data_IF_249701795432
#
_entry.id   IF_249701795432
#
_cell.length_a   1.000
_cell.length_b   1.000
_cell.length_c   1.000
_cell.angle_alpha   90.00
_cell.angle_beta   90.00
_cell.angle_gamma   90.00
#
_symmetry.space_group_name_H-M   'P 1'
#
loop_
_entity.id
_entity.type
_entity.pdbx_description
1 polymer ?
#
# COMPACT_ATOMS: atom_id res chain seq x y z
N UNK A 1 -12.78 8.07 -21.68
CA UNK A 1 -12.06 8.14 -19.98
C UNK A 1 -12.36 6.64 -19.99
N UNK A 2 -11.45 5.85 -19.25
CA UNK A 2 -11.89 4.69 -18.87
C UNK A 2 -12.79 4.94 -17.24
N UNK A 3 -13.84 4.33 -17.41
CA UNK A 3 -14.69 4.27 -16.21
C UNK A 3 -13.85 4.16 -14.40
N UNK A 4 -14.04 3.85 -13.23
CA UNK A 4 -13.16 3.61 -12.59
C UNK A 4 -13.32 2.05 -12.01
N UNK A 5 -15.09 1.25 -12.71
CA UNK A 5 -15.06 0.12 -12.51
C UNK A 5 -14.17 -0.75 -13.77
N UNK A 6 -13.93 -0.30 -15.38
CA UNK A 6 -12.95 -0.73 -15.38
C UNK A 6 -11.59 -0.64 -15.23
N UNK A 7 -11.20 0.69 -14.25
CA UNK A 7 -9.83 0.53 -14.08
C UNK A 7 -9.60 -0.55 -12.92
N UNK A 8 -10.34 -0.37 -12.35
CA UNK A 8 -10.35 -1.61 -10.99
C UNK A 8 -10.13 -3.13 -11.76
N UNK A 9 -11.24 -3.41 -13.00
CA UNK A 9 -11.61 -4.67 -13.37
C UNK A 9 -9.91 -4.98 -13.81
N UNK A 10 -9.30 -4.12 -14.75
CA UNK A 10 -8.12 -4.29 -15.32
C UNK A 10 -6.98 -4.82 -14.60
N UNK A 11 -7.04 -4.29 -13.01
CA UNK A 11 -5.76 -4.03 -12.13
C UNK A 11 -6.05 -5.81 -11.67
N UNK A 12 -7.51 -5.86 -11.17
CA UNK A 12 -7.76 -7.56 -10.45
C UNK A 12 -7.50 -8.19 -11.45
N UNK A 13 -8.07 -7.90 -12.92
CA UNK A 13 -7.32 -9.11 -13.68
C UNK A 13 -5.80 -9.29 -13.95
N UNK A 14 -5.34 -8.13 -13.90
CA UNK A 14 -3.73 -8.47 -13.88
C UNK A 14 -2.57 -9.05 -12.37
N UNK A 15 -3.34 -8.49 -11.49
CA UNK A 15 -2.93 -9.05 -10.08
C UNK A 15 -3.42 -10.56 -9.92
N UNK A 16 -4.47 -10.82 -10.11
CA UNK A 16 -4.74 -12.53 -10.30
C UNK A 16 -4.07 -13.04 -10.73
N UNK A 17 -3.62 -12.89 -12.29
CA UNK A 17 -2.55 -13.24 -13.36
C UNK A 17 -1.14 -13.61 -12.17
N UNK A 18 -0.91 -12.59 -11.66
CA UNK A 18 0.58 -12.65 -10.63
C UNK A 18 0.09 -13.26 -9.45
N UNK A 19 -1.05 -13.53 -9.28
CA UNK A 19 -1.15 -14.51 -8.39
C UNK A 19 -0.72 -16.08 -8.93
N UNK A 20 -1.03 -16.16 -9.84
CA UNK A 20 -1.49 -17.57 -10.47
C UNK A 20 0.11 -18.11 -11.09
N UNK A 21 1.11 -17.38 -11.39
CA UNK A 21 2.24 -17.37 -11.98
C UNK A 21 3.15 -17.17 -11.67
N UNK A 22 3.38 -16.21 -10.95
CA UNK A 22 4.78 -15.68 -10.27
C UNK A 22 5.36 -16.42 -9.20
N UNK A 23 6.34 -17.16 -8.72
CA UNK A 23 6.87 -17.91 -7.90
C UNK A 23 8.08 -16.18 -7.26
N UNK A 24 8.42 -16.61 -5.88
CA UNK A 24 9.79 -15.94 -5.12
C UNK A 24 10.86 -15.90 -5.99
N UNK A 25 11.34 -16.27 -6.88
CA UNK A 25 12.22 -16.46 -7.46
C UNK A 25 12.05 -15.11 -9.37
N UNK A 26 10.71 -14.80 -9.42
CA UNK A 26 10.30 -14.45 -10.24
C UNK A 26 11.04 -12.77 -10.53
N UNK A 27 11.82 -12.64 -11.98
CA UNK A 27 12.53 -11.33 -12.39
C UNK A 27 11.49 -10.36 -12.51
N UNK A 28 11.46 -9.11 -12.33
CA UNK A 28 11.19 -7.58 -12.84
C UNK A 28 9.71 -7.38 -12.34
N UNK A 29 9.62 -6.37 -10.94
CA UNK A 29 8.52 -5.75 -10.54
C UNK A 29 8.17 -5.26 -11.33
N UNK A 30 6.82 -4.31 -11.14
CA UNK A 30 6.27 -3.82 -12.10
C UNK A 30 6.76 -1.95 -11.65
N UNK A 31 7.59 -1.80 -10.55
CA UNK A 31 7.81 -1.01 -9.91
C UNK A 31 9.01 -0.41 -9.35
N UNK A 32 9.83 -1.47 -9.78
CA UNK A 32 11.61 -1.54 -9.60
C UNK A 32 12.26 -1.86 -10.72
N UNK A 33 13.78 -1.05 -10.70
CA UNK A 33 14.43 -1.56 -12.02
C UNK A 33 14.98 -2.86 -11.48
N UNK A 34 15.65 -3.88 -12.34
CA UNK A 34 16.43 -5.09 -12.15
C UNK A 34 17.25 -4.88 -11.38
N UNK A 35 17.24 -5.33 -9.84
CA UNK A 35 18.33 -5.56 -8.48
C UNK A 35 17.94 -4.26 -7.97
N UNK A 36 16.94 -3.64 -8.25
CA UNK A 36 16.34 -2.71 -6.68
C UNK A 36 14.74 -3.15 -6.89
N UNK A 37 14.33 -4.19 -5.80
CA UNK A 37 13.35 -4.52 -5.16
C UNK A 37 13.36 -3.97 -4.18
N UNK A 38 11.45 -3.72 -3.18
CA UNK A 38 11.05 -3.39 -2.39
C UNK A 38 12.36 -3.58 -1.70
N UNK A 39 12.72 -2.50 -0.59
CA UNK A 39 13.57 -2.62 0.55
C UNK A 39 13.41 -3.22 1.70
N UNK A 40 13.13 -4.52 1.41
CA UNK A 40 12.96 -5.67 2.29
C UNK A 40 14.76 -6.28 2.52
N UNK A 41 15.43 -6.82 3.78
CA UNK A 41 16.43 -7.44 3.62
C UNK A 41 16.33 -8.73 3.31
N UNK A 42 17.22 -9.98 3.43
CA UNK A 42 17.29 -11.35 2.80
C UNK A 42 16.50 -12.15 4.50
N UNK A 43 16.93 -11.45 5.58
CA UNK A 43 16.22 -11.71 6.56
C UNK A 43 14.86 -11.53 6.84
N UNK A 44 14.11 -10.56 6.78
CA UNK A 44 12.84 -10.12 6.44
C UNK A 44 12.21 -10.80 5.75
N UNK A 45 12.78 -11.65 4.17
CA UNK A 45 12.28 -12.15 3.16
C UNK A 45 12.28 -13.59 3.82
N UNK A 46 13.02 -14.09 4.75
CA UNK A 46 13.37 -15.30 5.76
C UNK A 46 12.33 -15.31 6.28
N UNK A 47 11.73 -14.47 7.48
CA UNK A 47 11.15 -14.10 8.16
C UNK A 47 9.81 -14.27 8.14
N UNK A 48 9.12 -14.66 6.61
CA UNK A 48 7.78 -14.62 6.15
C UNK A 48 7.50 -16.14 5.99
N UNK A 49 6.61 -16.76 5.33
CA UNK A 49 6.34 -17.93 4.64
C UNK A 49 6.85 -17.67 3.74
N UNK A 50 7.39 -18.87 2.67
CA UNK A 50 7.77 -19.17 1.29
C UNK A 50 6.47 -18.53 0.39
N UNK A 51 7.19 -18.23 -0.37
CA UNK A 51 5.54 -17.53 -1.28
C UNK A 51 5.19 -16.41 -0.83
N UNK A 52 4.77 -15.76 0.67
CA UNK A 52 4.56 -14.33 0.36
C UNK A 52 5.26 -13.31 -0.54
N UNK A 53 6.41 -13.39 -0.36
CA UNK A 53 7.38 -12.40 -1.30
C UNK A 53 6.99 -12.49 -2.68
N UNK A 54 6.42 -11.60 -3.13
CA UNK A 54 5.95 -11.97 -5.02
C UNK A 54 7.00 -10.32 -5.53
N UNK A 55 7.94 -9.72 -5.24
CA UNK A 55 8.90 -9.24 -5.49
C UNK A 55 8.21 -7.87 -6.16
N UNK A 56 6.70 -7.21 -5.39
CA UNK A 56 6.02 -6.13 -5.61
C UNK A 56 6.47 -5.46 -4.93
N UNK A 57 5.92 -4.17 -4.73
CA UNK A 57 6.16 -2.87 -3.96
C UNK A 57 6.72 -1.80 -4.46
N UNK A 58 6.94 -0.88 -3.82
CA UNK A 58 7.74 0.39 -3.59
C UNK A 58 8.59 0.83 -2.66
N UNK A 59 8.54 0.35 -1.50
CA UNK A 59 9.07 0.10 -0.03
C UNK A 59 9.02 -0.88 0.54
N UNK A 60 9.25 -0.52 1.49
CA UNK A 60 9.14 -1.01 3.19
C UNK A 60 8.36 -0.50 4.15
N UNK A 61 7.05 -0.17 3.94
CA UNK A 61 6.45 0.29 5.24
C UNK A 61 6.45 -0.43 6.44
N UNK A 62 6.33 -1.24 6.83
CA UNK A 62 6.73 -2.44 8.05
C UNK A 62 7.57 -1.19 9.39
N UNK A 63 8.86 -1.33 8.19
CA UNK A 63 10.16 -0.78 8.73
C UNK A 63 9.79 0.93 9.04
N UNK A 64 8.98 1.12 8.42
CA UNK A 64 8.62 3.22 9.01
C UNK A 64 7.66 2.93 9.88
N UNK A 65 6.84 2.10 9.91
CA UNK A 65 5.48 2.05 10.59
C UNK A 65 5.88 2.26 12.40
N UNK A 66 7.09 1.65 12.54
CA UNK A 66 7.82 1.22 13.83
C UNK A 66 6.41 0.62 15.17
N UNK A 67 5.94 -0.50 14.28
CA UNK A 67 4.85 -1.41 14.96
C UNK A 67 5.31 -1.82 16.38
N UNK A 68 4.31 -2.26 17.60
CA UNK A 68 4.21 -2.15 18.92
C UNK A 68 3.38 -3.82 19.30
N UNK A 69 4.48 -4.15 19.94
CA UNK A 69 3.48 -5.75 20.69
C UNK A 69 1.81 -5.17 20.80
N UNK A 70 1.00 -6.02 20.28
CA UNK A 70 -0.10 -5.75 20.94
C UNK A 70 -1.47 -4.99 19.46
N UNK A 71 -0.08 -4.02 19.11
CA UNK A 71 -0.74 -3.47 18.30
C UNK A 71 -1.99 -3.82 17.16
N UNK A 72 -3.23 -3.34 16.70
CA UNK A 72 -4.09 -3.41 15.56
C UNK A 72 -3.66 -3.14 14.33
N UNK A 73 -3.30 -3.92 13.37
CA UNK A 73 -2.59 -3.33 12.02
C UNK A 73 -3.59 -3.21 10.85
N UNK A 74 -3.88 -2.49 9.77
CA UNK A 74 -4.27 -2.95 8.66
C UNK A 74 -3.24 -3.14 7.59
N UNK A 75 -3.46 -3.57 6.43
CA UNK A 75 -2.27 -3.75 5.33
C UNK A 75 -3.39 -3.78 4.41
N UNK A 76 -3.40 -2.35 3.38
CA UNK A 76 -4.33 -2.48 2.47
C UNK A 76 -3.16 -2.54 0.63
N UNK A 77 -4.25 -3.88 0.15
CA UNK A 77 -2.83 -4.02 -1.20
C UNK A 77 -2.64 -5.45 -0.91
N UNK A 78 -2.90 -6.14 0.20
CA UNK A 78 -1.70 -7.02 0.90
C UNK A 78 -1.41 -7.74 -0.30
N UNK A 79 -1.85 -8.56 -1.06
CA UNK A 79 -1.30 -9.35 -1.79
C UNK A 79 -1.17 -10.82 -1.00
N UNK A 80 -0.31 -11.38 -2.02
CA UNK A 80 0.07 -12.50 -0.86
C UNK A 80 0.75 -12.63 0.63
N UNK A 81 0.59 -11.31 1.10
CA UNK A 81 0.78 -11.16 3.06
C UNK A 81 2.10 -10.91 3.23
N UNK A 82 3.21 -10.14 2.34
CA UNK A 82 4.36 -10.18 2.83
C UNK A 82 4.47 -9.52 3.90
N UNK A 83 4.09 -7.93 3.77
CA UNK A 83 3.58 -7.03 4.82
C UNK A 83 2.47 -7.20 6.07
N UNK A 84 1.50 -8.15 5.82
CA UNK A 84 0.90 -8.77 6.78
C UNK A 84 2.22 -9.53 7.38
N UNK A 85 2.82 -10.58 7.28
CA UNK A 85 3.68 -11.86 7.89
C UNK A 85 4.47 -10.96 8.88
N UNK A 86 5.06 -9.54 8.31
CA UNK A 86 5.84 -9.06 8.88
C UNK A 86 5.54 -8.25 10.04
N UNK A 87 3.98 -7.82 9.66
CA UNK A 87 3.95 -6.35 10.73
C UNK A 87 3.74 -7.85 11.69
N UNK A 88 2.91 -8.80 11.46
CA UNK A 88 2.46 -9.88 12.43
C UNK A 88 3.50 -10.25 13.51
N UNK A 89 5.12 -10.64 13.26
CA UNK A 89 6.02 -11.03 13.53
C UNK A 89 6.31 -9.75 14.38
N UNK A 90 5.86 -8.52 14.14
CA UNK A 90 6.20 -7.36 14.86
C UNK A 90 5.31 -7.00 16.35
N UNK A 91 4.37 -7.05 15.94
CA UNK A 91 2.78 -6.67 16.82
C UNK A 91 3.13 -8.28 17.58
N UNK A 92 3.34 -9.37 17.59
CA UNK A 92 3.12 -10.63 18.49
C UNK A 92 1.63 -11.05 18.71
N UNK A 93 1.62 -12.47 19.47
CA UNK A 93 0.67 -13.16 19.80
C UNK A 93 -0.36 -12.54 20.51
N UNK A 94 -0.48 -11.13 20.81
CA UNK A 94 -1.29 -10.02 21.52
C UNK A 94 -1.96 -9.66 20.69
N UNK A 95 -0.87 -8.90 19.55
CA UNK A 95 -1.65 -8.27 18.23
C UNK A 95 -2.57 -8.89 17.19
N UNK A 96 -3.28 -8.15 16.02
CA UNK A 96 -4.01 -8.30 15.48
C UNK A 96 -3.40 -7.84 13.98
N UNK A 97 -3.47 -8.73 12.88
CA UNK A 97 -3.02 -7.70 11.78
C UNK A 97 -3.97 -8.46 10.27
N UNK A 98 -4.94 -7.13 10.11
CA UNK A 98 -6.22 -7.62 8.92
C UNK A 98 -5.32 -7.17 7.71
N UNK A 99 -5.14 -8.02 6.55
CA UNK A 99 -4.77 -7.83 4.92
C UNK A 99 -6.28 -7.51 4.12
N UNK A 100 -6.00 -6.12 3.91
CA UNK A 100 -7.46 -6.41 2.75
C UNK A 100 -6.74 -6.03 1.47
N UNK A 101 -7.44 -7.40 0.53
CA UNK A 101 -7.25 -7.40 -1.42
C UNK A 101 -8.40 -7.26 -1.58
N UNK A 102 -8.46 -6.77 -2.96
CA UNK A 102 -9.41 -6.75 -3.90
C UNK A 102 -9.81 -8.34 -4.52
N UNK A 103 -8.58 -8.80 -4.71
CA UNK A 103 -8.00 -9.82 -6.03
C UNK A 103 -8.25 -11.25 -5.05
N UNK A 104 -9.63 -12.14 -5.59
CA UNK A 104 -9.49 -13.39 -4.78
C UNK A 104 -8.48 -14.02 -4.48
N UNK A 105 -7.50 -14.42 -5.89
CA UNK A 105 -6.47 -15.12 -5.93
C UNK A 105 -5.24 -14.58 -5.19
N UNK A 106 -5.12 -13.10 -4.85
CA UNK A 106 -4.04 -13.02 -3.89
C UNK A 106 -4.60 -13.60 -2.40
N UNK A 107 -5.65 -13.45 -2.21
CA UNK A 107 -6.14 -14.01 -0.79
C UNK A 107 -6.04 -15.44 -0.45
N UNK A 108 -6.45 -16.16 -1.38
CA UNK A 108 -6.33 -17.59 -1.49
C UNK A 108 -4.72 -17.75 -1.53
N UNK A 109 -3.72 -16.90 -1.86
CA UNK A 109 -2.55 -17.60 -2.08
C UNK A 109 -2.18 -16.61 -0.65
N UNK A 110 -2.50 -15.66 0.41
CA UNK A 110 -2.00 -14.88 1.12
C UNK A 110 -2.73 -15.82 2.14
N UNK A 111 -3.52 -16.89 1.93
CA UNK A 111 -4.03 -17.55 3.17
C UNK A 111 -3.56 -19.55 2.92
N UNK A 112 -3.09 -19.15 1.91
CA UNK A 112 -2.47 -20.78 1.80
C UNK A 112 -0.87 -20.56 2.30
N UNK A 113 -0.37 -19.12 2.18
CA UNK A 113 0.67 -18.98 2.95
C UNK A 113 0.92 -19.26 4.85
N UNK A 114 -0.36 -18.18 5.43
CA UNK A 114 -0.64 -18.10 6.55
C UNK A 114 -0.65 -19.52 7.20
N UNK A 115 -1.58 -20.66 6.27
CA UNK A 115 -1.48 -22.26 6.64
C UNK A 115 0.01 -23.05 6.87
N UNK A 116 1.01 -22.15 6.66
CA UNK A 116 2.48 -22.84 6.90
C UNK A 116 3.01 -22.39 7.56
N UNK A 117 2.82 -21.10 8.13
CA UNK A 117 3.42 -20.57 9.66
C UNK A 117 2.23 -20.31 10.59
N UNK A 118 2.73 -20.18 11.92
CA UNK A 118 1.59 -19.96 12.59
C UNK A 118 1.60 -18.67 12.90
N UNK A 119 0.09 -18.08 12.30
CA UNK A 119 -0.45 -16.94 12.57
C UNK A 119 -1.90 -16.56 12.96
N UNK A 120 -1.69 -17.03 13.85
CA UNK A 120 -3.84 -17.19 14.41
C UNK A 120 -3.96 -15.63 14.73
N UNK A 121 -3.37 -14.46 14.45
CA UNK A 121 -3.36 -13.04 15.04
C UNK A 121 -3.92 -12.44 13.31
N UNK A 122 -3.26 -13.27 12.58
CA UNK A 122 -3.90 -12.76 11.02
C UNK A 122 -4.56 -13.04 10.38
N UNK A 123 -5.98 -12.28 9.88
CA UNK A 123 -7.08 -11.93 9.00
C UNK A 123 -6.72 -11.61 7.45
N UNK A 124 -7.60 -12.14 6.81
CA UNK A 124 -7.46 -11.76 5.32
C UNK A 124 -8.88 -11.72 4.94
N UNK A 125 -8.84 -10.22 4.48
CA UNK A 125 -10.62 -10.36 4.10
C UNK A 125 -10.58 -9.17 2.36
N UNK A 126 -12.26 -9.73 1.86
CA UNK A 126 -11.47 -9.39 0.37
C UNK A 126 -12.59 -8.04 -0.11
N UNK A 127 -11.70 -7.09 0.05
CA UNK A 127 -12.54 -5.54 -0.21
C UNK A 127 -11.94 -4.84 -1.20
N UNK A 128 -12.63 -3.78 -1.53
CA UNK A 128 -11.96 -2.33 -2.67
C UNK A 128 -11.29 -1.49 -1.13
N UNK A 129 -9.95 -1.02 -1.62
CA UNK A 129 -9.63 0.11 -0.28
C UNK A 129 -10.19 1.37 0.00
N UNK A 130 -11.04 1.80 -1.23
CA UNK A 130 -11.81 3.27 -1.07
C UNK A 130 -12.95 2.94 0.06
N UNK A 131 -13.31 1.42 0.29
CA UNK A 131 -14.63 0.87 1.57
C UNK A 131 -14.04 -0.04 2.43
N UNK A 132 -13.12 -0.28 3.59
CA UNK A 132 -12.68 -1.22 4.56
C UNK A 132 -13.62 -1.97 5.20
N UNK A 133 -13.84 -2.74 5.09
CA UNK A 133 -14.72 -3.61 5.96
C UNK A 133 -14.02 -3.90 7.32
N UNK A 134 -13.45 -2.52 8.44
CA UNK A 134 -12.68 -2.48 9.37
C UNK A 134 -14.03 -1.57 10.25
N UNK A 135 -13.91 -1.62 11.44
CA UNK A 135 -14.53 -0.71 12.48
C UNK A 135 -13.65 0.60 12.41
N UNK A 136 -14.78 1.44 12.64
CA UNK A 136 -14.11 3.17 12.72
C UNK A 136 -13.09 3.27 13.86
N UNK A 137 -12.05 3.90 13.80
CA UNK A 137 -11.16 3.91 15.53
C UNK A 137 -10.46 3.06 15.74
N UNK A 138 -10.83 1.81 14.91
CA UNK A 138 -9.87 -0.08 15.84
C UNK A 138 -8.57 0.17 15.32
N UNK A 139 -8.26 0.45 14.20
CA UNK A 139 -6.49 0.12 13.93
C UNK A 139 -5.67 1.50 14.71
N UNK A 140 -4.31 0.86 15.05
CA UNK A 140 -3.54 1.75 15.53
C UNK A 140 -2.51 2.33 14.57
N UNK A 141 -2.28 1.03 13.54
CA UNK A 141 -1.21 1.24 12.24
C UNK A 141 -2.22 0.84 10.92
N UNK A 142 -1.86 2.06 10.02
CA UNK A 142 -2.46 1.01 8.23
C UNK A 142 -1.13 1.21 7.49
N UNK A 143 -1.01 0.17 6.75
CA UNK A 143 0.15 -0.18 5.61
C UNK A 143 -0.49 0.03 4.50
N UNK A 144 0.24 -0.15 3.62
CA UNK A 144 0.31 0.01 2.16
C UNK A 144 1.13 0.27 1.45
N UNK A 145 1.35 -0.69 0.35
CA UNK A 145 2.57 -1.00 -0.67
C UNK A 145 2.29 -0.95 -1.83
N UNK A 146 2.47 0.09 -2.33
CA UNK A 146 2.32 0.28 -4.48
C UNK A 146 0.54 0.13 -4.66
N UNK A 147 -0.59 -0.02 -4.04
CA UNK A 147 -1.71 -0.25 -3.97
C UNK A 147 -2.45 1.17 -4.20
N UNK A 148 -2.23 2.38 -3.57
CA UNK A 148 -2.81 3.19 -3.43
C UNK A 148 -3.25 4.23 -5.25
N UNK A 149 -2.12 4.29 -5.32
CA UNK A 149 -1.73 4.61 -6.89
C UNK A 149 -2.92 3.84 -7.61
N UNK A 150 -3.20 2.90 -7.81
CA UNK A 150 -4.11 1.90 -8.31
C UNK A 150 -5.66 2.58 -8.50
N UNK A 151 -5.85 2.89 -7.18
CA UNK A 151 -7.21 3.42 -6.96
C UNK A 151 -8.14 4.88 -7.56
N UNK A 152 -8.83 4.83 -8.20
CA UNK A 152 -9.07 5.58 -8.77
C UNK A 152 -9.96 7.31 -7.74
N UNK A 153 -10.18 6.84 -6.53
CA UNK A 153 -10.52 7.91 -5.75
C UNK A 153 -9.50 7.55 -4.41
N UNK A 154 -8.29 8.53 -4.72
CA UNK A 154 -7.15 8.22 -3.66
C UNK A 154 -7.59 8.56 -2.15
N UNK A 155 -8.18 10.00 -2.74
CA UNK A 155 -9.01 10.68 -1.57
C UNK A 155 -9.59 10.05 -0.36
N UNK A 156 -10.80 9.17 -1.14
CA UNK A 156 -11.78 8.24 -0.84
C UNK A 156 -10.92 7.17 0.24
N UNK A 157 -9.56 6.57 -0.88
CA UNK A 157 -8.85 5.86 0.03
C UNK A 157 -8.44 6.75 1.43
N UNK A 158 -7.73 8.01 1.42
CA UNK A 158 -7.30 8.60 2.84
C UNK A 158 -8.09 8.72 3.52
N UNK A 159 -9.86 9.07 3.10
CA UNK A 159 -10.47 8.99 4.05
C UNK A 159 -11.00 7.52 4.73
N UNK A 160 -10.61 6.85 3.99
CA UNK A 160 -11.11 5.16 5.09
C UNK A 160 -9.77 4.52 5.88
N UNK A 161 -8.81 5.37 5.75
CA UNK A 161 -7.33 5.14 6.20
C UNK A 161 -8.12 6.37 7.56
N UNK A 162 -8.22 7.28 7.32
CA UNK A 162 -8.40 8.11 8.49
C UNK A 162 -9.03 7.84 9.73
N UNK A 163 -10.28 7.03 8.83
CA UNK A 163 -11.85 6.64 9.57
C UNK A 163 -11.21 5.27 10.53
N UNK A 164 -10.79 4.40 9.86
CA UNK A 164 -10.12 3.11 10.99
C UNK A 164 -9.27 3.40 11.70
N UNK A 165 -8.50 4.01 11.43
CA UNK A 165 -7.26 4.70 12.65
C UNK A 165 -7.65 5.54 13.97
N UNK A 166 -7.11 4.94 15.08
CA UNK A 166 -7.85 5.05 16.24
C UNK A 166 -7.09 7.03 16.52
N UNK A 167 -7.66 7.93 16.99
CA UNK A 167 -6.77 8.57 17.88
C UNK A 167 -5.78 8.62 17.77
N UNK A 168 -4.69 9.22 17.52
CA UNK A 168 -3.37 9.30 17.61
C UNK A 168 -2.29 8.01 17.32
N UNK A 169 -3.35 7.42 15.87
CA UNK A 169 -2.76 6.32 15.33
C UNK A 169 -2.14 6.72 13.54
N UNK A 170 -1.20 5.86 13.19
CA UNK A 170 -0.81 6.38 12.18
C UNK A 170 -0.83 5.35 11.15
N UNK A 171 0.24 5.95 9.81
CA UNK A 171 0.07 5.23 8.70
C UNK A 171 1.39 5.05 8.32
N UNK A 172 1.80 4.19 7.56
CA UNK A 172 2.69 4.13 6.55
C UNK A 172 2.90 3.46 5.25
N UNK A 173 3.27 4.06 4.47
CA UNK A 173 2.35 3.97 2.99
C UNK A 173 3.73 3.90 1.86
N UNK A 174 4.12 2.88 1.41
CA UNK A 174 4.90 3.25 0.12
C UNK A 174 4.57 3.58 -0.85
N UNK A 175 4.64 4.00 -1.59
CA UNK A 175 3.88 4.43 -3.09
C UNK A 175 5.04 5.36 -4.13
N UNK A 176 4.50 5.42 -5.35
CA UNK A 176 5.36 6.37 -6.15
C UNK A 176 4.57 7.73 -7.16
N UNK A 177 5.65 8.61 -6.30
CA UNK A 177 5.01 9.93 -6.84
C UNK A 177 6.06 10.66 -7.66
N UNK A 178 5.82 11.59 -8.82
CA UNK A 178 6.34 12.16 -9.11
C UNK A 178 6.77 13.73 -9.32
N UNK A 179 8.17 14.21 -9.67
CA UNK A 179 8.65 15.19 -9.30
C UNK A 179 8.75 15.97 -10.53
N UNK A 180 7.82 16.96 -10.12
CA UNK A 180 6.93 18.20 -10.71
C UNK A 180 6.00 17.58 -12.10
N UNK A 181 5.67 18.60 -12.14
CA UNK A 181 4.44 18.21 -13.56
C UNK A 181 4.91 18.11 -14.58
N UNK A 182 4.60 16.80 -15.41
CA UNK A 182 4.59 16.04 -16.42
C UNK A 182 4.32 17.20 -17.30
N UNK A 183 5.22 17.67 -18.38
CA UNK A 183 4.74 18.07 -19.44
C UNK A 183 4.33 17.02 -20.61
N UNK A 184 3.68 17.63 -21.67
CA UNK A 184 3.05 16.68 -23.06
C UNK A 184 3.79 15.43 -23.29
N UNK A 185 5.35 15.64 -23.90
CA UNK A 185 6.02 14.33 -24.23
C UNK A 185 6.33 13.30 -22.55
N UNK A 186 6.24 14.09 -21.83
CA UNK A 186 7.15 13.19 -20.34
C UNK A 186 5.27 12.25 -19.64
N UNK A 187 3.75 13.00 -20.55
CA UNK A 187 2.86 12.51 -19.86
C UNK A 187 2.46 11.10 -21.33
N UNK A 188 3.12 11.37 -22.19
CA UNK A 188 2.80 10.40 -23.37
C UNK A 188 3.89 9.39 -23.18
N UNK A 189 5.15 9.25 -22.67
CA UNK A 189 5.43 8.04 -21.64
C UNK A 189 5.18 7.78 -20.99
N UNK A 190 4.06 8.52 -19.38
CA UNK A 190 3.95 7.87 -18.45
C UNK A 190 2.61 6.58 -18.67
N UNK A 191 2.03 7.37 -19.87
CA UNK A 191 0.44 6.63 -20.25
C UNK A 191 1.03 5.06 -21.01
N UNK A 192 2.37 5.43 -21.50
CA UNK A 192 3.25 3.98 -22.33
C UNK A 192 3.46 2.83 -21.28
N UNK A 193 3.53 3.69 -20.04
CA UNK A 193 4.00 2.87 -18.63
C UNK A 193 3.67 1.59 -19.03
N UNK A 194 4.03 0.42 -18.13
CA UNK A 194 3.80 -0.92 -18.75
C UNK A 194 2.74 -1.04 -17.43
N UNK A 195 3.47 -0.62 -16.15
CA UNK A 195 2.99 -0.73 -14.33
C UNK A 195 2.05 0.77 -14.03
N UNK A 196 1.00 0.25 -14.29
CA UNK A 196 -0.33 1.30 -13.55
C UNK A 196 -0.10 2.47 -12.73
N UNK A 197 0.65 2.00 -11.86
CA UNK A 197 1.07 2.50 -10.71
C UNK A 197 2.15 3.88 -10.85
N UNK A 198 2.69 3.82 -12.12
CA UNK A 198 3.76 5.16 -12.51
C UNK A 198 2.80 5.69 -13.22
N UNK A 199 2.02 5.27 -14.44
CA UNK A 199 1.02 5.92 -14.93
C UNK A 199 -0.22 6.64 -14.17
N UNK A 200 -0.66 6.45 -12.92
CA UNK A 200 -1.36 6.91 -12.41
C UNK A 200 -0.83 7.81 -11.12
N UNK A 201 0.37 7.93 -10.89
CA UNK A 201 1.17 8.27 -9.97
C UNK A 201 0.80 9.99 -10.05
N UNK A 202 0.21 10.13 -9.21
CA UNK A 202 0.22 11.61 -8.87
C UNK A 202 1.77 12.59 -8.71
N UNK A 203 1.44 14.15 -8.78
CA UNK A 203 2.98 14.76 -8.93
C UNK A 203 2.92 14.89 -7.01
N UNK A 204 4.10 15.03 -6.39
CA UNK A 204 4.58 15.14 -5.15
C UNK A 204 3.84 15.80 -3.97
N UNK A 205 3.09 17.17 -4.50
CA UNK A 205 2.58 18.24 -3.95
C UNK A 205 1.43 17.67 -4.32
N UNK A 206 0.36 17.48 -5.21
CA UNK A 206 -0.83 16.98 -5.10
C UNK A 206 -1.37 15.92 -4.36
N UNK A 207 -0.23 15.03 -4.26
CA UNK A 207 0.05 13.61 -3.36
C UNK A 207 -0.09 14.13 -1.88
N UNK A 208 0.44 14.79 -1.36
CA UNK A 208 0.53 15.47 0.08
C UNK A 208 -0.44 16.11 0.30
N UNK A 209 -0.82 16.89 -0.39
CA UNK A 209 -1.94 17.86 -0.25
C UNK A 209 -3.55 17.14 -0.12
N UNK A 210 -3.61 15.83 -1.12
CA UNK A 210 -4.49 15.08 -0.93
C UNK A 210 -4.72 14.11 0.80
N UNK A 211 -3.30 13.75 1.36
CA UNK A 211 -3.55 13.40 2.55
C UNK A 211 -3.84 14.01 3.55
N UNK A 212 -3.06 15.45 3.60
CA UNK A 212 -3.63 16.62 4.27
C UNK A 212 -5.17 17.15 4.58
N UNK A 213 -5.66 16.71 3.29
CA UNK A 213 -6.75 17.08 3.32
C UNK A 213 -7.35 15.90 3.78
N UNK A 214 -7.22 15.12 3.99
CA UNK A 214 -8.02 14.04 4.98
C UNK A 214 -8.12 14.52 5.95
N UNK A 215 -7.29 15.07 6.54
CA UNK A 215 -7.14 15.36 8.45
C UNK A 215 -5.93 14.80 8.97
N UNK A 216 -4.81 14.60 7.92
CA UNK A 216 -3.86 14.10 8.81
C UNK A 216 -2.42 15.17 9.16
N UNK A 217 -1.76 14.73 10.39
CA UNK A 217 -1.35 15.60 10.58
C UNK A 217 0.65 14.98 10.54
N UNK A 218 1.55 15.80 10.47
CA UNK A 218 2.99 15.17 10.85
C UNK A 218 3.45 14.13 9.13
N UNK A 219 3.07 14.75 7.84
CA UNK A 219 3.06 14.06 6.75
C UNK A 219 4.33 14.50 6.25
N UNK A 220 5.20 13.34 6.13
CA UNK A 220 6.47 13.41 5.49
C UNK A 220 6.88 12.37 4.75
N UNK A 221 7.90 12.65 4.41
CA UNK A 221 8.85 11.48 3.30
C UNK A 221 9.59 10.97 4.33
N UNK A 222 9.84 9.61 4.59
CA UNK A 222 10.75 9.26 5.46
C UNK A 222 11.57 8.83 4.98
N UNK A 223 11.47 7.99 3.97
CA UNK A 223 12.20 7.36 3.04
C UNK A 223 12.32 8.08 1.37
N UNK A 224 13.52 7.63 0.22
CA UNK A 224 13.06 7.92 -0.97
C UNK A 224 14.03 7.39 -1.73
N UNK A 225 13.52 7.24 -2.95
CA UNK A 225 14.75 6.27 -4.07
C UNK A 225 13.87 6.40 -5.74
N UNK A 226 15.08 6.87 -6.78
CA UNK A 226 14.44 6.31 -8.01
C UNK A 226 13.21 5.14 -8.18
N UNK A 227 11.88 5.72 -9.02
CA UNK A 227 11.49 4.59 -9.10
C UNK A 227 11.76 3.57 -10.67
N UNK A 228 12.75 4.31 -11.61
CA UNK A 228 12.94 3.72 -12.61
C UNK A 228 14.55 3.58 -12.52
N UNK A 229 15.45 2.98 -13.12
CA UNK A 229 16.71 3.08 -13.88
C UNK A 229 17.23 3.85 -14.98
N UNK A 230 18.32 4.79 -14.98
CA UNK A 230 18.64 5.18 -15.69
C UNK A 230 18.24 4.43 -17.27
N UNK A 231 18.14 5.47 -18.45
CA UNK A 231 17.91 6.80 -18.40
C UNK A 231 16.57 7.18 -18.14
N UNK A 232 15.46 6.19 -18.21
CA UNK A 232 13.67 6.54 -17.79
C UNK A 232 13.92 7.25 -16.58
N UNK A 233 14.73 7.04 -15.63
CA UNK A 233 14.34 8.30 -14.63
C UNK A 233 14.34 9.38 -14.52
N UNK A 234 15.28 9.90 -15.73
CA UNK A 234 15.76 11.16 -15.83
C UNK A 234 15.08 12.06 -16.77
N UNK A 235 13.73 11.31 -17.57
CA UNK A 235 12.72 11.78 -18.37
C UNK A 235 11.67 11.61 -17.71
N UNK A 236 11.14 10.19 -16.74
CA UNK A 236 9.94 9.96 -15.77
C UNK A 236 9.85 10.78 -14.70
N UNK A 237 11.23 10.69 -13.96
CA UNK A 237 11.45 11.59 -13.06
C UNK A 237 10.54 11.24 -11.75
N UNK A 238 9.91 9.60 -11.63
CA UNK A 238 9.46 9.11 -10.67
C UNK A 238 9.96 8.33 -9.66
N UNK A 239 10.04 8.81 -8.46
CA UNK A 239 10.13 8.70 -7.21
C UNK A 239 9.32 7.37 -6.08
N UNK A 240 9.67 6.62 -5.71
CA UNK A 240 9.35 5.73 -4.61
C UNK A 240 9.81 6.18 -3.56
N UNK A 241 8.64 6.69 -2.80
CA UNK A 241 9.25 7.09 -1.49
C UNK A 241 7.77 6.23 -0.47
N UNK A 242 8.47 6.42 0.86
CA UNK A 242 7.69 6.05 1.99
C UNK A 242 7.22 7.35 2.51
N UNK A 243 5.96 7.17 3.32
CA UNK A 243 5.14 8.20 4.07
C UNK A 243 4.65 7.80 4.95
N UNK A 244 5.14 8.75 5.89
CA UNK A 244 4.15 8.78 7.11
C UNK A 244 3.62 10.08 7.33
N UNK A 245 2.02 9.74 8.74
CA UNK A 245 1.06 10.51 8.83
C UNK A 245 0.57 10.14 10.10
N UNK A 246 -0.14 11.05 10.97
CA UNK A 246 -0.60 10.66 11.92
C UNK A 246 -2.43 11.04 12.14
N UNK A 247 -3.08 10.46 12.74
CA UNK A 247 -4.47 10.99 12.98
C UNK A 247 -4.05 11.69 14.59
N UNK A 248 -4.99 13.16 14.26
CA UNK A 248 -4.82 13.72 15.61
C UNK A 248 -5.54 13.08 17.06
N UNK A 249 -4.88 13.65 18.06
CA UNK A 249 -5.48 12.47 19.26
C UNK A 249 -7.07 13.42 19.37
N UNK A 250 -7.09 14.66 19.21
CA UNK A 250 -8.30 15.33 19.26
C UNK A 250 -9.16 15.43 19.05
N UNK A 251 -9.15 14.70 17.46
CA UNK A 251 -10.23 14.48 16.49
C UNK A 251 -11.33 13.87 16.99
N UNK A 252 -12.73 14.44 17.67
CA UNK A 252 -13.65 14.03 17.66
C UNK A 252 -14.59 14.00 16.12
N UNK A 253 -15.23 13.12 15.86
CA UNK A 253 -15.87 13.08 14.17
C UNK A 253 -16.87 14.03 14.65
N UNK A 254 -17.34 15.34 13.48
CA UNK A 254 -18.42 16.01 14.02
C UNK A 254 -19.73 15.28 13.69
N UNK A 255 -20.00 15.24 14.68
CA UNK A 255 -21.16 14.17 14.37
C UNK A 255 -22.14 14.63 13.11
N UNK A 256 -23.04 13.42 12.73
CA UNK A 256 -24.24 13.93 11.28
C UNK A 256 -25.07 15.12 12.00
N UNK A 257 -24.55 15.78 11.08
CA UNK A 257 -26.17 17.10 11.47
C UNK A 257 -27.68 16.07 11.48
N UNK A 258 -28.13 16.24 13.28
CA UNK A 258 -29.31 15.94 13.12
C UNK A 258 -30.26 16.29 12.08
N UNK A 259 -30.80 14.72 11.53
CA UNK A 259 -31.73 14.99 10.25
C UNK A 259 -32.69 15.58 11.23
N UNK A 260 -33.34 16.74 10.94
CA UNK A 260 -34.76 17.61 10.74
C UNK A 260 -35.63 17.08 10.45
#
# INVERSE_FOLDING_TARGET
>A
MKTAEEQKEKVRAAYGEIARTRTAEGTATCCAPPGAGPDYSLEEIGAVPAGAYLSEGSGNPVRAAGLQPGETVVDLGCGAGMDVFLAANRVGPAGRVVGIDMTPEMLARARANAARGSYPQVEFQQAEIERLPVASGSADAVLSNCVINLAPDKAGVYREIFRVLKPGGRFAIADIVLRGEPGRLRRAVLDLAPCSCISTALVEDAYLETIRAAGFEGVEIVAERPALSQPLDALVRAQAVTLMGRKPFGFRPQGKPAAI
#
